data_IF_738736356930
#
_entry.id   IF_738736356930
#
_cell.length_a   1.000
_cell.length_b   1.000
_cell.length_c   1.000
_cell.angle_alpha   90.00
_cell.angle_beta   90.00
_cell.angle_gamma   90.00
#
_symmetry.space_group_name_H-M   'P 1'
#
loop_
_entity.id
_entity.type
_entity.pdbx_description
1 polymer ?
#
# COMPACT_ATOMS: atom_id res chain seq x y z
N UNK A 1 9.11 -13.23 -17.02
CA UNK A 1 7.82 -13.17 -16.75
C UNK A 1 7.25 -13.40 -18.15
N UNK A 2 6.38 -14.63 -18.27
CA UNK A 2 5.62 -14.84 -19.96
C UNK A 2 4.36 -14.84 -20.36
N UNK A 3 4.30 -13.52 -19.79
CA UNK A 3 3.09 -12.77 -20.68
C UNK A 3 1.61 -13.20 -19.99
N UNK A 4 1.48 -14.19 -19.98
CA UNK A 4 0.60 -15.02 -19.33
C UNK A 4 -0.30 -14.59 -18.31
N UNK A 5 -1.32 -13.91 -18.44
CA UNK A 5 -2.82 -13.43 -17.87
C UNK A 5 -3.47 -14.38 -17.90
N UNK A 6 -4.31 -13.78 -16.92
CA UNK A 6 -4.29 -14.40 -15.46
C UNK A 6 -4.52 -15.64 -15.14
N UNK A 7 -3.60 -16.31 -14.56
CA UNK A 7 -3.67 -17.64 -13.86
C UNK A 7 -4.35 -17.53 -11.80
N UNK A 8 -4.77 -17.96 -11.21
CA UNK A 8 -5.71 -17.82 -9.86
C UNK A 8 -4.29 -18.34 -9.20
N UNK A 9 -3.35 -18.60 -8.95
CA UNK A 9 -2.23 -19.10 -8.77
C UNK A 9 -1.36 -18.14 -8.46
N UNK A 10 -1.19 -16.98 -9.18
CA UNK A 10 -0.11 -16.10 -9.21
C UNK A 10 0.28 -15.15 -8.70
N UNK A 11 0.86 -14.73 -7.96
CA UNK A 11 0.78 -12.98 -7.35
C UNK A 11 1.04 -11.84 -8.10
N UNK A 12 -0.04 -11.36 -8.16
CA UNK A 12 -0.15 -9.61 -8.74
C UNK A 12 0.90 -8.78 -8.36
N UNK A 13 2.31 -8.42 -8.13
CA UNK A 13 2.84 -7.46 -7.50
C UNK A 13 3.56 -6.40 -8.28
N UNK A 14 4.10 -5.62 -7.83
CA UNK A 14 4.73 -4.29 -8.37
C UNK A 14 6.68 -4.37 -7.47
N UNK A 15 7.44 -4.63 -8.50
CA UNK A 15 8.99 -4.63 -8.06
C UNK A 15 9.44 -2.69 -8.98
N UNK A 16 10.63 -2.37 -8.32
CA UNK A 16 10.73 -1.49 -8.50
C UNK A 16 12.87 -2.27 -8.41
N UNK A 17 13.05 -1.66 -9.72
CA UNK A 17 15.07 -1.65 -9.25
C UNK A 17 15.13 0.12 -9.64
N UNK A 18 16.18 0.12 -8.23
CA UNK A 18 16.69 1.38 -7.87
C UNK A 18 18.62 0.94 -8.71
N UNK A 19 18.72 2.26 -8.71
CA UNK A 19 20.32 2.33 -8.94
C UNK A 19 20.57 3.89 -8.03
N UNK A 20 22.17 3.46 -8.22
CA UNK A 20 22.80 5.31 -7.41
C UNK A 20 22.45 4.96 -5.94
N UNK A 21 22.69 6.58 -5.50
CA UNK A 21 23.18 6.42 -4.10
C UNK A 21 21.92 6.29 -3.38
N UNK A 22 20.18 5.87 -3.17
CA UNK A 22 19.33 5.44 -2.89
C UNK A 22 19.60 4.05 -2.52
N UNK A 23 20.43 3.71 -3.06
CA UNK A 23 20.64 1.92 -2.54
C UNK A 23 21.15 1.99 -0.94
N UNK A 24 22.12 2.89 -1.07
CA UNK A 24 22.69 3.05 0.52
C UNK A 24 21.63 2.61 1.47
N UNK A 25 20.58 3.70 1.44
CA UNK A 25 19.25 3.84 2.43
C UNK A 25 18.58 1.99 2.51
N UNK A 26 18.40 1.72 1.15
CA UNK A 26 17.46 0.24 1.37
C UNK A 26 19.12 -0.78 1.82
N UNK A 27 20.35 -0.51 2.14
CA UNK A 27 21.01 -1.10 2.62
C UNK A 27 20.88 -0.94 4.29
N UNK A 28 20.93 0.17 4.35
CA UNK A 28 20.55 0.55 6.03
C UNK A 28 19.85 -0.10 6.52
N UNK A 29 18.88 -0.13 6.23
CA UNK A 29 17.59 -1.00 6.54
C UNK A 29 17.78 -1.98 7.16
N UNK A 30 18.60 -3.00 5.81
CA UNK A 30 19.09 -4.31 6.06
C UNK A 30 19.79 -4.54 7.18
N UNK A 31 20.78 -3.39 7.09
CA UNK A 31 21.56 -3.95 8.62
C UNK A 31 21.36 -3.49 9.68
N UNK A 32 20.40 -2.57 9.67
CA UNK A 32 19.46 -2.37 10.84
C UNK A 32 18.78 -3.86 11.49
N UNK A 33 18.12 -4.51 10.53
CA UNK A 33 17.26 -6.22 10.62
C UNK A 33 18.09 -7.06 11.04
N UNK A 34 19.58 -6.84 10.24
CA UNK A 34 20.35 -8.01 10.64
C UNK A 34 20.71 -7.59 11.99
N UNK A 35 21.10 -6.75 12.23
CA UNK A 35 21.65 -6.28 13.50
C UNK A 35 20.93 -6.67 14.88
N UNK A 36 19.64 -6.36 14.65
CA UNK A 36 18.45 -6.42 15.32
C UNK A 36 18.08 -7.87 15.46
N UNK A 37 18.63 -9.08 14.55
CA UNK A 37 18.50 -10.37 14.60
C UNK A 37 19.43 -11.15 15.17
N UNK A 38 20.76 -10.65 14.92
CA UNK A 38 22.03 -11.22 14.89
C UNK A 38 22.46 -11.02 16.00
N UNK A 39 22.35 -9.45 16.44
CA UNK A 39 23.58 -8.78 17.61
C UNK A 39 24.70 -8.23 16.86
N UNK A 40 24.71 -8.86 15.27
CA UNK A 40 26.24 -8.04 14.58
C UNK A 40 26.01 -7.27 14.03
N UNK A 41 26.92 -6.26 14.00
CA UNK A 41 26.96 -4.45 13.17
C UNK A 41 27.42 -5.61 11.76
N UNK A 42 27.09 -5.22 10.74
CA UNK A 42 27.75 -4.93 9.35
C UNK A 42 27.70 -3.50 9.23
N UNK A 43 28.80 -3.26 8.11
CA UNK A 43 29.52 -1.87 8.22
C UNK A 43 30.83 -2.03 6.84
N UNK A 44 31.57 -0.75 6.60
CA UNK A 44 32.29 -1.10 6.04
C UNK A 44 32.37 -0.73 4.59
N UNK A 45 33.25 -0.27 3.51
CA UNK A 45 33.21 -0.31 2.21
C UNK A 45 32.49 -1.54 1.49
N UNK A 46 32.74 -2.83 2.04
CA UNK A 46 32.27 -4.47 1.68
C UNK A 46 30.86 -4.58 0.96
N UNK A 47 29.69 -3.13 2.71
CA UNK A 47 28.89 -3.00 2.36
C UNK A 47 27.95 -2.02 2.26
N UNK A 48 28.94 -0.72 1.95
CA UNK A 48 28.47 0.35 1.75
C UNK A 48 29.58 0.96 1.01
N UNK A 49 29.81 0.42 -0.02
CA UNK A 49 30.23 0.90 -1.55
C UNK A 49 30.47 2.50 -1.32
N UNK A 50 31.62 3.21 -1.83
CA UNK A 50 30.67 4.67 -2.87
C UNK A 50 30.05 4.16 -4.12
N UNK A 51 28.85 4.75 -4.32
CA UNK A 51 27.50 4.85 -5.30
C UNK A 51 27.62 6.11 -5.82
N UNK A 52 27.72 6.19 -7.18
CA UNK A 52 27.95 7.32 -7.95
C UNK A 52 26.39 7.66 -8.01
N UNK A 53 25.98 9.07 -8.30
CA UNK A 53 24.59 9.24 -8.68
C UNK A 53 24.29 9.15 -10.25
N UNK A 54 23.02 8.24 -10.52
CA UNK A 54 22.84 7.42 -11.92
C UNK A 54 21.24 8.30 -12.09
N UNK A 55 20.90 8.43 -13.06
CA UNK A 55 20.14 9.09 -13.72
C UNK A 55 19.35 10.58 -13.09
N UNK A 56 18.24 10.72 -13.07
CA UNK A 56 17.76 12.15 -11.71
C UNK A 56 16.51 12.39 -11.59
N UNK A 57 16.45 11.31 -11.20
CA UNK A 57 14.64 10.91 -10.35
C UNK A 57 15.02 11.33 -8.90
N UNK A 58 14.77 11.89 -8.24
CA UNK A 58 14.70 12.42 -6.65
C UNK A 58 13.70 11.12 -5.93
N UNK A 59 14.32 10.30 -5.01
CA UNK A 59 13.54 10.01 -4.26
C UNK A 59 13.81 9.52 -2.91
N UNK A 60 13.11 8.77 -1.80
CA UNK A 60 13.62 9.13 -0.41
C UNK A 60 13.34 7.44 -0.11
N UNK A 61 14.27 6.63 0.66
CA UNK A 61 13.51 5.78 1.23
C UNK A 61 13.06 5.90 2.74
N UNK A 62 11.79 5.92 3.10
CA UNK A 62 10.60 6.03 4.32
C UNK A 62 10.86 4.59 4.79
N UNK A 63 11.74 4.35 6.29
CA UNK A 63 11.44 3.27 7.12
C UNK A 63 10.23 3.37 8.46
N UNK A 64 9.86 2.35 8.77
CA UNK A 64 9.26 2.03 9.91
C UNK A 64 10.11 0.94 10.87
N UNK A 65 9.77 1.14 11.70
CA UNK A 65 10.07 0.12 13.05
C UNK A 65 9.32 -0.10 14.32
N UNK A 66 8.97 -1.22 14.72
CA UNK A 66 8.23 -1.04 15.93
C UNK A 66 9.06 -0.34 17.68
N UNK A 67 10.94 -0.99 17.31
CA UNK A 67 11.62 -0.64 18.16
C UNK A 67 11.73 1.31 18.10
N UNK A 68 11.82 1.38 16.85
CA UNK A 68 12.20 2.90 16.60
C UNK A 68 11.15 3.90 16.98
N UNK A 69 9.99 3.23 17.27
CA UNK A 69 8.60 4.23 17.68
C UNK A 69 8.54 5.03 16.17
N UNK A 70 8.52 4.88 14.86
CA UNK A 70 8.54 5.51 14.24
C UNK A 70 7.37 5.72 13.28
N UNK A 71 6.30 6.22 13.26
CA UNK A 71 4.97 6.13 12.73
C UNK A 71 5.38 6.59 10.83
N UNK A 72 6.76 6.72 10.48
CA UNK A 72 7.04 7.56 9.53
C UNK A 72 6.34 7.09 7.87
N UNK A 73 6.14 6.11 7.68
CA UNK A 73 5.25 5.35 6.98
C UNK A 73 3.69 6.09 7.21
N UNK A 74 2.94 5.58 8.00
CA UNK A 74 1.88 6.44 8.34
C UNK A 74 1.52 7.96 8.30
N UNK A 75 2.62 8.76 8.66
CA UNK A 75 2.66 10.07 8.43
C UNK A 75 2.78 10.70 7.14
N UNK A 76 3.59 9.53 6.31
CA UNK A 76 4.00 9.90 4.92
C UNK A 76 2.81 9.55 4.39
N UNK A 77 1.46 8.46 4.28
CA UNK A 77 0.51 8.44 3.81
C UNK A 77 -0.45 9.26 3.99
N UNK A 78 -0.75 9.51 5.24
CA UNK A 78 -1.65 10.85 5.99
C UNK A 78 -1.97 11.69 5.36
N UNK A 79 0.08 12.47 5.12
CA UNK A 79 0.30 13.70 4.46
C UNK A 79 0.23 13.88 3.09
N UNK A 80 0.12 12.48 2.24
CA UNK A 80 0.17 12.50 1.12
C UNK A 80 -1.48 12.35 0.75
N UNK A 81 -2.10 12.06 1.38
CA UNK A 81 -3.90 12.30 0.90
C UNK A 81 -4.37 13.46 1.71
N UNK A 82 -3.36 14.17 2.47
CA UNK A 82 -4.14 15.18 2.81
C UNK A 82 -3.56 16.32 1.95
N UNK A 83 -2.38 16.23 1.51
CA UNK A 83 -1.69 17.15 -0.04
C UNK A 83 -2.75 17.18 -1.26
N UNK A 84 -3.36 16.04 -1.51
CA UNK A 84 -3.83 15.87 -2.79
C UNK A 84 -5.06 16.67 -3.05
N UNK A 85 -4.51 17.02 -4.33
CA UNK A 85 -5.63 17.85 -4.93
C UNK A 85 -6.82 17.45 -6.39
N UNK A 86 -5.91 16.48 -7.07
CA UNK A 86 -6.87 15.24 -8.00
C UNK A 86 -6.91 14.89 -7.96
N UNK A 87 -6.26 13.80 -7.55
CA UNK A 87 -6.11 11.48 -7.54
C UNK A 87 -5.83 11.18 -6.42
N UNK A 88 -6.00 10.16 -6.06
CA UNK A 88 -5.24 9.35 -5.23
C UNK A 88 -5.78 7.90 -6.06
N UNK A 89 -4.79 7.01 -6.54
CA UNK A 89 -4.49 5.73 -6.71
C UNK A 89 -3.82 4.77 -5.60
N UNK A 90 -4.44 4.03 -4.88
CA UNK A 90 -4.27 2.96 -3.87
C UNK A 90 -4.70 1.89 -4.55
N UNK A 91 -3.28 0.99 -4.55
CA UNK A 91 -3.27 -0.52 -4.62
C UNK A 91 -2.67 -1.35 -3.03
N UNK A 92 -3.34 -1.80 -2.66
CA UNK A 92 -3.29 -2.53 -1.69
C UNK A 92 -3.79 -3.73 -1.02
N UNK A 93 -2.76 -5.01 -0.95
CA UNK A 93 -3.84 -6.37 -0.29
C UNK A 93 -4.87 -6.12 1.05
N UNK A 94 -4.15 -5.45 1.99
CA UNK A 94 -4.48 -5.42 2.86
C UNK A 94 -4.90 -4.15 3.31
N UNK A 95 -6.67 -3.58 3.50
CA UNK A 95 -6.81 -2.92 3.45
C UNK A 95 -7.42 -1.95 5.11
N UNK A 96 -7.45 -1.88 5.81
CA UNK A 96 -8.03 -2.15 7.23
C UNK A 96 -7.40 -0.43 7.30
N UNK A 97 -7.22 0.74 6.63
CA UNK A 97 -7.03 1.68 7.36
C UNK A 97 -8.28 2.34 9.00
N UNK A 98 -7.53 2.87 9.86
CA UNK A 98 -7.85 3.55 10.92
C UNK A 98 -9.06 4.36 10.76
N UNK A 99 -9.74 5.14 11.54
CA UNK A 99 -10.83 6.13 11.34
C UNK A 99 -10.43 7.36 11.39
N UNK A 100 -8.62 7.53 11.65
CA UNK A 100 -7.99 9.08 10.92
C UNK A 100 -7.62 8.89 9.24
N UNK A 101 -7.17 7.40 8.94
CA UNK A 101 -7.29 7.33 7.34
C UNK A 101 -8.26 7.35 6.45
N UNK A 102 -9.01 7.08 7.29
CA UNK A 102 -10.78 6.52 6.87
C UNK A 102 -11.23 7.96 6.49
N UNK A 103 -11.07 8.94 7.47
CA UNK A 103 -11.71 10.24 7.89
C UNK A 103 -10.71 11.46 6.90
N UNK A 104 -9.61 10.92 6.30
CA UNK A 104 -8.47 11.64 5.54
C UNK A 104 -9.09 11.70 4.30
N UNK A 105 -9.55 9.69 3.82
CA UNK A 105 -10.00 10.12 2.25
C UNK A 105 -11.05 10.28 2.22
N UNK A 106 -11.73 9.93 3.25
CA UNK A 106 -13.10 10.98 2.90
C UNK A 106 -13.72 12.19 2.51
N UNK A 107 -12.16 13.07 3.49
CA UNK A 107 -12.00 14.47 3.42
C UNK A 107 -11.13 14.60 2.39
N UNK A 108 -10.61 13.84 1.55
CA UNK A 108 -10.07 13.80 0.37
C UNK A 108 -11.08 14.24 -0.46
N UNK A 109 -12.23 12.89 -0.97
CA UNK A 109 -12.90 12.94 -1.91
C UNK A 109 -14.09 14.05 -1.69
N UNK A 110 -14.33 14.83 -0.59
CA UNK A 110 -15.33 15.70 -0.10
C UNK A 110 -14.89 17.26 -0.64
N UNK A 111 -13.50 16.77 -0.99
CA UNK A 111 -12.67 18.38 -1.67
C UNK A 111 -12.71 18.13 -2.90
N UNK A 112 -13.45 17.24 -3.79
CA UNK A 112 -13.39 17.07 -5.40
C UNK A 112 -12.28 15.69 -5.82
N UNK A 113 -10.99 15.28 -4.64
CA UNK A 113 -10.31 14.47 -4.91
C UNK A 113 -10.89 13.34 -5.69
N UNK A 114 -10.48 12.87 -6.62
CA UNK A 114 -11.11 11.52 -6.85
C UNK A 114 -9.74 10.02 -6.18
N UNK A 115 -10.40 9.61 -4.96
CA UNK A 115 -10.16 8.53 -4.83
C UNK A 115 -10.70 6.73 -5.16
N UNK A 116 -9.55 6.46 -5.77
CA UNK A 116 -9.79 4.75 -6.18
C UNK A 116 -8.78 3.89 -5.29
N UNK A 117 -9.41 2.84 -4.97
CA UNK A 117 -8.63 1.85 -4.06
C UNK A 117 -8.85 0.81 -4.94
N UNK A 118 -8.12 -0.51 -5.08
CA UNK A 118 -8.07 -1.31 -5.51
C UNK A 118 -7.19 -2.72 -4.54
N UNK A 119 -8.29 -3.13 -3.94
CA UNK A 119 -7.99 -4.23 -3.57
C UNK A 119 -8.33 -5.90 -4.31
N UNK A 120 -7.81 -6.98 -3.21
CA UNK A 120 -8.13 -8.16 -3.56
C UNK A 120 -9.14 -8.80 -3.98
N UNK A 121 -10.00 -9.36 -4.85
CA UNK A 121 -11.05 -10.03 -4.98
C UNK A 121 -10.99 -11.30 -4.13
N UNK A 122 -9.96 -11.88 -4.44
CA UNK A 122 -9.58 -13.05 -3.67
C UNK A 122 -8.52 -13.08 -2.76
N UNK A 123 -8.47 -13.77 -1.56
CA UNK A 123 -7.31 -13.08 -0.49
C UNK A 123 -6.34 -14.45 -0.36
N UNK A 124 -4.99 -14.50 0.32
CA UNK A 124 -4.16 -15.40 0.46
C UNK A 124 -5.06 -16.33 2.57
N UNK A 125 -5.92 -14.93 2.93
CA UNK A 125 -6.24 -15.50 4.09
C UNK A 125 -7.75 -14.72 4.03
N UNK A 126 -8.89 -15.84 4.39
CA UNK A 126 -10.15 -15.37 4.54
C UNK A 126 -10.34 -14.35 5.37
N UNK A 127 -9.82 -14.45 6.33
CA UNK A 127 -9.83 -13.32 7.50
C UNK A 127 -9.44 -12.00 7.75
N UNK A 128 -8.39 -12.26 6.65
CA UNK A 128 -7.80 -10.34 6.30
C UNK A 128 -8.87 -9.96 5.05
N UNK A 129 -9.25 -11.01 4.33
CA UNK A 129 -10.39 -10.42 3.48
C UNK A 129 -11.34 -9.60 4.05
N UNK A 130 -12.01 -10.65 4.92
CA UNK A 130 -13.38 -10.21 5.36
C UNK A 130 -12.98 -9.20 6.43
N UNK A 131 -12.10 -9.01 6.99
CA UNK A 131 -11.81 -8.01 8.01
C UNK A 131 -11.58 -6.91 6.52
N UNK A 132 -10.69 -6.38 5.62
CA UNK A 132 -10.64 -5.67 4.52
C UNK A 132 -12.57 -5.21 4.36
N UNK A 133 -13.16 -6.17 3.96
CA UNK A 133 -14.49 -5.40 3.32
C UNK A 133 -15.15 -4.87 4.61
N UNK A 134 -14.88 -5.29 5.97
CA UNK A 134 -15.75 -4.44 6.74
C UNK A 134 -15.46 -2.88 6.48
N UNK A 135 -14.44 -2.73 6.42
CA UNK A 135 -14.17 -1.01 6.06
C UNK A 135 -14.64 -0.29 4.55
N UNK A 136 -14.93 -1.17 3.97
CA UNK A 136 -15.61 -0.76 2.79
C UNK A 136 -16.54 0.47 2.88
N UNK A 137 -18.16 -0.11 3.85
CA UNK A 137 -19.34 0.65 4.12
C UNK A 137 -18.80 2.44 4.27
N UNK A 138 -17.78 2.84 4.87
CA UNK A 138 -17.45 4.59 5.10
C UNK A 138 -16.92 4.92 3.95
N UNK A 139 -16.27 4.02 3.40
CA UNK A 139 -15.31 4.18 1.97
C UNK A 139 -16.40 4.98 0.69
N UNK A 140 -17.26 3.62 0.66
CA UNK A 140 -18.37 4.05 -0.09
C UNK A 140 -19.17 5.12 -0.25
N UNK A 141 -20.00 5.12 1.05
CA UNK A 141 -20.23 6.35 1.49
C UNK A 141 -20.01 8.01 1.35
N UNK A 142 -18.62 7.54 1.66
CA UNK A 142 -17.24 8.90 0.98
C UNK A 142 -17.35 9.32 0.39
N UNK A 143 -17.84 8.53 -1.29
CA UNK A 143 -17.44 8.93 -2.42
C UNK A 143 -15.91 8.27 -3.29
N UNK A 144 -15.59 6.95 -2.33
CA UNK A 144 -14.55 6.65 -2.72
C UNK A 144 -14.82 5.08 -4.19
N UNK A 145 -14.15 5.29 -4.87
CA UNK A 145 -14.55 4.07 -5.59
C UNK A 145 -13.11 2.87 -5.22
N UNK A 146 -14.33 1.64 -4.82
CA UNK A 146 -13.39 0.86 -4.34
C UNK A 146 -13.89 -0.54 -5.72
N UNK A 147 -12.47 -1.28 -5.89
CA UNK A 147 -12.64 -2.32 -6.94
C UNK A 147 -11.73 -3.30 -6.41
N UNK A 148 -11.88 -4.42 -6.19
CA UNK A 148 -11.66 -5.99 -6.36
C UNK A 148 -11.18 -6.60 -7.59
N UNK A 149 -9.63 -6.43 -7.29
CA UNK A 149 -9.23 -7.68 -8.43
C UNK A 149 -9.65 -9.07 -8.69
N UNK A 150 -9.81 -9.16 -9.96
CA UNK A 150 -9.71 -10.65 -9.95
C UNK A 150 -8.98 -11.51 -11.14
N UNK A 151 -7.96 -10.87 -11.13
CA UNK A 151 -7.15 -11.41 -12.12
C UNK A 151 -5.70 -12.30 -11.93
N UNK A 152 -5.90 -11.79 -10.33
CA UNK A 152 -4.64 -12.97 -9.54
C UNK A 152 -4.57 -12.80 -8.24
N UNK A 153 -3.72 -12.85 -7.28
CA UNK A 153 -3.44 -12.78 -5.58
C UNK A 153 -2.68 -10.84 -5.90
N UNK A 154 -3.66 -10.48 -5.72
CA UNK A 154 -3.05 -9.22 -5.74
C UNK A 154 -2.46 -8.80 -4.51
N UNK A 155 -0.96 -8.25 -4.24
CA UNK A 155 0.32 -8.23 -3.39
C UNK A 155 0.80 -7.18 -3.03
N UNK A 156 0.36 -5.98 -4.62
CA UNK A 156 1.01 -4.55 -4.64
C UNK A 156 0.90 -3.86 -3.69
N UNK A 157 1.55 -2.96 -3.22
CA UNK A 157 1.37 -2.05 -2.06
C UNK A 157 2.32 -0.65 -2.92
N UNK A 158 1.06 0.29 -3.32
CA UNK A 158 1.47 1.34 -4.26
C UNK A 158 0.62 2.46 -3.78
N UNK A 159 0.60 3.66 -4.24
CA UNK A 159 0.05 4.60 -3.70
C UNK A 159 0.32 6.05 -4.97
N UNK A 160 -0.44 6.55 -5.69
CA UNK A 160 0.10 7.72 -6.88
C UNK A 160 -0.95 8.76 -6.21
N UNK A 161 -0.59 9.92 -6.23
CA UNK A 161 -1.21 11.49 -5.61
C UNK A 161 -1.33 12.21 -6.79
N UNK A 162 -1.92 12.63 -7.70
CA UNK A 162 -1.98 14.05 -8.71
C UNK A 162 -0.97 13.49 -9.69
N UNK A 163 -0.81 12.37 -10.09
CA UNK A 163 0.18 11.83 -10.85
C UNK A 163 1.58 12.13 -11.37
N UNK A 164 2.08 13.00 -10.09
CA UNK A 164 3.41 13.47 -9.51
C UNK A 164 3.88 12.83 -8.53
N UNK A 165 3.58 12.44 -7.47
CA UNK A 165 3.93 11.87 -6.34
C UNK A 165 3.57 10.30 -6.32
N UNK A 166 4.78 9.19 -6.06
CA UNK A 166 4.11 8.07 -5.88
C UNK A 166 5.24 7.39 -4.60
N UNK A 167 4.58 6.36 -4.47
CA UNK A 167 5.36 5.12 -3.15
C UNK A 167 4.70 4.03 -3.69
N UNK A 168 6.16 2.56 -3.44
CA UNK A 168 6.07 1.60 -3.96
C UNK A 168 6.62 0.90 -2.53
N UNK A 169 6.41 -0.13 -2.38
CA UNK A 169 6.81 -0.67 -0.63
C UNK A 169 6.13 -1.85 -0.09
N UNK A 170 6.75 -2.44 1.08
CA UNK A 170 5.91 -2.80 1.88
C UNK A 170 4.83 -2.89 2.70
N UNK A 171 4.54 -1.68 3.07
CA UNK A 171 3.18 -1.09 3.73
C UNK A 171 1.93 -1.44 3.57
N UNK A 172 1.45 -2.31 4.16
CA UNK A 172 -0.04 -1.82 4.00
C UNK A 172 -1.10 -0.91 4.73
N UNK A 173 -2.40 -0.81 4.07
CA UNK A 173 -2.89 0.12 4.92
C UNK A 173 -3.74 -0.63 6.11
N UNK A 174 -3.20 -1.03 7.42
CA UNK A 174 -3.20 -1.51 8.50
C UNK A 174 -2.49 -1.42 9.40
N UNK A 175 -3.13 -1.40 10.71
CA UNK A 175 -2.66 -1.26 11.85
C UNK A 175 -1.19 -1.70 12.32
N UNK A 176 -1.16 -2.73 11.95
CA UNK A 176 0.15 -4.28 12.23
C UNK A 176 1.44 -2.90 11.43
N UNK A 177 1.34 -2.82 10.17
CA UNK A 177 2.12 -2.30 9.23
C UNK A 177 2.39 -1.17 9.75
N UNK A 178 1.65 -0.18 9.97
CA UNK A 178 2.05 1.36 10.45
C UNK A 178 2.45 1.41 11.98
N UNK A 179 2.40 -0.13 12.89
CA UNK A 179 2.96 0.36 14.47
C UNK A 179 3.43 -0.83 14.58
N UNK A 180 3.61 -2.01 14.02
CA UNK A 180 4.45 -3.33 14.65
C UNK A 180 5.22 -3.75 13.96
N UNK A 181 4.83 -3.72 12.70
CA UNK A 181 6.04 -4.43 11.15
C UNK A 181 7.11 -3.09 10.88
N UNK A 182 8.53 -3.80 10.75
CA UNK A 182 9.77 -3.67 9.83
C UNK A 182 8.89 -3.34 8.22
N UNK A 183 8.75 -1.48 8.32
CA UNK A 183 8.28 -1.48 6.50
C UNK A 183 9.52 -0.83 5.82
N UNK A 184 9.53 -1.10 4.97
CA UNK A 184 10.42 0.01 3.61
C UNK A 184 9.53 0.45 2.34
N UNK A 185 9.44 1.69 2.00
CA UNK A 185 8.79 2.23 1.10
C UNK A 185 9.87 3.31 -0.02
N UNK A 186 9.82 3.11 -1.01
CA UNK A 186 10.51 4.15 -1.37
C UNK A 186 9.30 5.35 -2.13
N UNK A 187 9.19 6.64 -1.76
CA UNK A 187 8.95 7.48 -2.63
C UNK A 187 9.87 8.11 -3.48
N UNK A 188 8.87 8.51 -4.68
CA UNK A 188 9.57 9.15 -5.57
C UNK A 188 8.54 10.72 -5.90
N UNK A 189 9.20 11.70 -6.13
CA UNK A 189 8.40 12.84 -6.81
C UNK A 189 8.90 12.85 -8.46
N UNK A 190 8.24 12.37 -9.07
CA UNK A 190 8.70 12.57 -10.62
C UNK A 190 7.03 11.97 -11.44
N UNK A 191 6.85 12.86 -12.37
CA UNK A 191 5.40 11.91 -13.32
C UNK A 191 5.55 11.34 -14.10
N UNK A 192 6.54 10.74 -14.64
CA UNK A 192 7.08 9.77 -15.77
C UNK A 192 7.01 8.44 -14.88
N UNK A 193 7.14 8.25 -13.36
CA UNK A 193 7.19 7.06 -12.82
C UNK A 193 5.54 7.22 -12.62
N UNK A 194 5.03 8.33 -11.47
CA UNK A 194 3.54 8.28 -11.59
C UNK A 194 2.62 7.70 -12.36
N UNK A 195 3.33 8.53 -13.83
CA UNK A 195 1.96 7.83 -14.93
C UNK A 195 2.47 6.31 -15.26
N UNK A 196 3.61 5.84 -15.08
CA UNK A 196 3.75 4.22 -15.21
C UNK A 196 2.89 3.52 -14.08
N UNK A 197 2.80 3.89 -13.07
CA UNK A 197 1.79 3.63 -11.78
C UNK A 197 0.58 3.83 -11.88
N UNK A 198 0.63 4.95 -12.72
CA UNK A 198 -1.12 4.70 -12.90
C UNK A 198 -1.52 4.13 -13.98
N UNK A 199 -0.59 4.05 -14.93
CA UNK A 199 -1.10 2.73 -16.75
C UNK A 199 -1.27 1.64 -15.98
N UNK A 200 -0.42 1.01 -15.08
CA UNK A 200 0.20 0.06 -14.43
C UNK A 200 -1.53 -0.17 -13.67
N UNK A 201 -2.00 0.89 -12.99
CA UNK A 201 -2.85 1.04 -11.92
C UNK A 201 -5.06 0.37 -13.30
N UNK A 202 -4.74 1.22 -14.43
CA UNK A 202 -5.75 1.49 -14.92
C UNK A 202 -6.08 0.12 -16.01
N UNK A 203 -4.82 -0.59 -16.00
CA UNK A 203 -4.70 -2.05 -16.99
C UNK A 203 -5.32 -2.82 -15.44
N UNK A 204 -4.70 -3.03 -14.20
CA UNK A 204 -5.10 -3.55 -13.57
C UNK A 204 -7.23 -3.69 -12.99
N UNK A 205 -7.29 -2.25 -13.43
CA UNK A 205 -8.91 -1.84 -13.48
C UNK A 205 -9.63 -2.77 -14.77
N UNK A 206 -8.99 -3.10 -15.76
CA UNK A 206 -9.89 -3.73 -16.10
C UNK A 206 -9.92 -5.34 -16.25
N UNK A 207 -9.15 -5.77 -15.42
CA UNK A 207 -9.36 -7.12 -14.75
C UNK A 207 -10.07 -7.25 -13.00
N UNK A 208 -10.81 -5.98 -12.64
CA UNK A 208 -11.34 -5.61 -11.65
C UNK A 208 -13.34 -5.63 -11.21
N UNK A 209 -13.83 -5.90 -10.55
CA UNK A 209 -14.70 -5.55 -10.19
C UNK A 209 -15.02 -4.45 -8.93
N UNK A 210 -15.74 -3.14 -10.17
CA UNK A 210 -16.31 -2.24 -9.27
C UNK A 210 -17.02 -2.81 -8.21
N UNK A 211 -17.20 -2.42 -7.14
CA UNK A 211 -18.10 -2.42 -6.15
C UNK A 211 -18.97 -1.20 -5.27
N UNK A 212 -20.42 -1.58 -5.48
CA UNK A 212 -21.16 -0.34 -4.91
C UNK A 212 -21.62 -0.34 -3.52
N UNK A 213 -21.66 0.46 -3.11
CA UNK A 213 -22.29 0.71 -1.64
C UNK A 213 -23.54 -0.40 -2.01
N UNK A 214 -24.23 -0.51 -2.24
CA UNK A 214 -25.75 -0.92 -2.69
C UNK A 214 -25.34 -2.95 -2.29
N UNK A 215 -24.44 -2.76 -3.26
CA UNK A 215 -23.68 -4.54 -3.36
C UNK A 215 -23.19 -4.74 -2.18
N UNK A 216 -22.29 -4.31 -1.61
CA UNK A 216 -21.49 -4.42 -0.03
C UNK A 216 -22.65 -4.20 0.58
N UNK A 217 -23.36 -3.45 0.85
CA UNK A 217 -24.64 -3.55 1.87
C UNK A 217 -25.54 -4.98 2.01
N UNK A 218 -26.25 -5.05 1.25
CA UNK A 218 -26.56 -6.36 0.47
C UNK A 218 -25.71 -7.94 0.51
N UNK A 219 -24.54 -8.33 0.93
CA UNK A 219 -23.83 -9.14 1.31
C UNK A 219 -24.39 -9.82 2.14
N UNK A 220 -24.25 -11.58 2.26
CA UNK A 220 -24.88 -12.56 3.20
C UNK A 220 -24.40 -12.23 4.76
N UNK A 221 -25.95 -13.00 5.69
CA UNK A 221 -25.94 -12.53 7.01
C UNK A 221 -24.73 -13.50 7.23
N UNK A 222 -24.11 -14.55 6.98
CA UNK A 222 -22.59 -15.20 7.61
C UNK A 222 -22.19 -13.71 7.26
N UNK A 223 -21.63 -13.37 6.28
CA UNK A 223 -20.20 -12.37 6.00
C UNK A 223 -20.16 -11.30 7.37
N UNK A 224 -21.56 -10.91 7.53
CA UNK A 224 -21.88 -9.70 8.31
C UNK A 224 -21.09 -10.43 10.09
N UNK A 225 -21.84 -11.82 10.25
CA UNK A 225 -21.64 -12.44 11.51
C UNK A 225 -20.29 -12.24 11.93
N UNK A 226 -19.34 -12.82 11.10
CA UNK A 226 -18.04 -13.31 10.94
C UNK A 226 -16.96 -11.94 10.99
N UNK A 227 -17.52 -10.55 10.45
CA UNK A 227 -17.12 -9.58 10.90
C UNK A 227 -17.27 -8.43 11.66
N UNK A 228 -18.38 -8.82 12.54
CA UNK A 228 -18.83 -8.55 13.79
C UNK A 228 -18.29 -9.46 14.99
N UNK A 229 -17.64 -10.99 14.55
CA UNK A 229 -16.72 -11.62 15.26
C UNK A 229 -15.03 -11.11 15.36
N UNK A 230 -14.74 -10.83 14.04
CA UNK A 230 -13.37 -9.97 13.82
C UNK A 230 -13.06 -8.67 14.52
N UNK A 231 -14.25 -8.13 15.01
CA UNK A 231 -14.29 -6.62 15.26
C UNK A 231 -13.01 -6.56 16.84
N UNK A 232 -13.29 -7.00 17.35
CA UNK A 232 -11.99 -7.33 18.55
C UNK A 232 -10.97 -7.65 18.63
N UNK A 233 -10.78 -7.95 17.16
CA UNK A 233 -9.08 -8.32 16.35
C UNK A 233 -8.69 -7.42 15.84
N UNK A 234 -9.42 -6.44 15.09
CA UNK A 234 -8.83 -5.21 14.63
C UNK A 234 -7.78 -4.68 15.19
N UNK A 235 -7.25 -4.35 16.37
CA UNK A 235 -6.24 -4.30 16.73
C UNK A 235 -4.82 -4.82 16.70
N UNK A 236 -4.83 -6.53 16.20
CA UNK A 236 -3.98 -7.00 16.23
C UNK A 236 -3.96 -7.50 14.65
N UNK A 237 -4.67 -7.43 13.97
CA UNK A 237 -4.47 -7.50 12.38
C UNK A 237 -3.96 -5.97 11.80
#
# INVERSE_FOLDING_TARGET
>A
MDGRWPHPQHWRDTNVRIEGPLVKFLQAGFAESWLETTGIAIGGESYFPRVDPVGNVTGQIVRSSPTGGSFQNYMLFLLSIASAKKSILITNPYFMPDDVMTEALVKAAARGVRVTVLLPGEADSQLTYTASRSHYGPLLLGGIEVYEYKGALLHAKTIVVDGVWSTIGSTNFDNRSFALNQEINLTVYNSGIAQRLDQIFQEDLKHSQRITYEQWRSRGFYERLIEMFGFPLREQL
#
